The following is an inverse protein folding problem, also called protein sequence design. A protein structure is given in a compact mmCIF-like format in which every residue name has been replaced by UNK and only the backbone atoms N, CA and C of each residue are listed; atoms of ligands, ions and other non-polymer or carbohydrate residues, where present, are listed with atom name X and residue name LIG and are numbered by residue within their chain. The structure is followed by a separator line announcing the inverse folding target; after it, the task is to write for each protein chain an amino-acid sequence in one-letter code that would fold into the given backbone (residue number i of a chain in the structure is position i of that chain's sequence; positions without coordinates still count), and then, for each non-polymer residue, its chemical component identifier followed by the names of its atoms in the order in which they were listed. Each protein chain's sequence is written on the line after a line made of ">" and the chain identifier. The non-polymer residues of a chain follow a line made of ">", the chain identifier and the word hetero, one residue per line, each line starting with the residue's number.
data_IF_201617242374
#
_entry.id   IF_201617242374
#
_cell.length_a   1.000
_cell.length_b   1.000
_cell.length_c   1.000
_cell.angle_alpha   90.00
_cell.angle_beta   90.00
_cell.angle_gamma   90.00
#
_symmetry.space_group_name_H-M   'P 1'
#
loop_
_entity.id
_entity.type
_entity.pdbx_description
1 polymer ?
#
# COMPACT_ATOMS: atom_id res chain seq x y z
N UNK A 1 16.79 11.54 18.59
CA UNK A 1 15.83 11.29 17.45
C UNK A 1 16.44 10.56 16.31
N UNK A 2 16.00 9.72 15.91
CA UNK A 2 17.05 8.66 14.39
C UNK A 2 16.36 9.83 13.00
N UNK A 3 16.89 10.48 12.84
CA UNK A 3 16.90 10.71 11.33
C UNK A 3 15.86 9.80 10.28
N UNK A 4 15.46 9.88 9.52
CA UNK A 4 14.72 8.76 8.89
C UNK A 4 15.11 9.03 7.25
N UNK A 5 16.29 9.63 7.31
CA UNK A 5 16.87 10.59 6.03
C UNK A 5 18.67 10.49 6.61
N UNK A 6 19.23 10.37 5.45
CA UNK A 6 20.64 10.40 5.09
C UNK A 6 21.00 11.23 4.75
N UNK A 7 22.02 12.32 5.15
CA UNK A 7 22.38 13.51 4.25
C UNK A 7 24.56 12.53 3.39
N UNK A 8 24.10 13.73 2.54
CA UNK A 8 25.42 13.13 1.71
C UNK A 8 27.26 12.85 2.24
N UNK A 9 27.16 14.11 3.28
CA UNK A 9 28.47 14.66 3.61
C UNK A 9 28.08 14.99 5.02
N UNK A 10 27.26 13.91 5.62
CA UNK A 10 27.29 13.75 7.41
C UNK A 10 26.23 14.93 7.16
N UNK A 11 26.80 15.74 8.84
CA UNK A 11 25.69 16.84 8.78
C UNK A 11 26.33 17.84 8.79
N UNK A 12 27.25 18.21 7.80
CA UNK A 12 28.19 19.75 8.03
C UNK A 12 28.27 19.67 6.14
N UNK A 13 28.09 21.06 6.04
CA UNK A 13 28.51 21.36 4.45
C UNK A 13 29.08 22.69 4.50
N UNK A 14 30.16 23.21 3.62
CA UNK A 14 30.94 23.86 3.47
C UNK A 14 30.41 24.69 2.64
N UNK A 15 30.10 26.60 2.33
CA UNK A 15 29.53 26.92 1.34
C UNK A 15 30.69 27.47 0.58
N UNK A 16 30.15 27.29 -1.02
CA UNK A 16 31.24 27.69 -2.44
C UNK A 16 31.27 29.10 -2.59
N UNK A 17 31.79 29.83 -3.39
CA UNK A 17 32.58 30.99 -3.41
C UNK A 17 31.38 32.11 -3.85
N UNK A 18 29.82 31.29 -4.23
CA UNK A 18 28.40 31.98 -4.51
C UNK A 18 28.25 32.01 -2.89
N UNK A 19 28.52 31.31 -1.99
CA UNK A 19 27.87 31.31 -0.91
C UNK A 19 26.59 30.15 -0.67
N UNK A 20 26.57 29.17 -1.56
CA UNK A 20 26.03 28.19 -1.30
C UNK A 20 26.68 26.91 -0.97
N UNK A 21 25.82 26.25 -0.12
CA UNK A 21 25.97 24.81 0.35
C UNK A 21 25.15 24.17 -0.06
N UNK A 22 25.57 22.63 -0.56
CA UNK A 22 24.73 21.53 -1.42
C UNK A 22 24.71 20.64 -0.19
N UNK A 23 23.61 19.64 0.08
CA UNK A 23 23.81 18.08 0.52
C UNK A 23 22.62 17.28 -0.21
N UNK A 24 22.77 15.90 -0.70
CA UNK A 24 21.82 15.20 -1.24
C UNK A 24 20.93 14.72 0.37
N UNK A 25 20.07 14.04 0.25
CA UNK A 25 18.74 13.83 1.03
C UNK A 25 18.60 12.41 0.54
N UNK A 26 18.77 11.33 1.16
CA UNK A 26 18.30 9.89 0.87
C UNK A 26 17.46 9.49 1.91
N UNK A 27 16.28 9.08 1.87
CA UNK A 27 14.97 8.13 2.70
C UNK A 27 14.37 7.18 2.05
N UNK A 28 14.57 6.06 2.78
CA UNK A 28 13.33 5.14 2.98
C UNK A 28 11.93 5.35 2.79
N UNK A 29 11.88 6.38 4.15
CA UNK A 29 10.37 6.45 4.54
C UNK A 29 9.81 7.39 3.58
N UNK A 30 8.58 6.96 3.39
CA UNK A 30 7.79 8.65 2.55
C UNK A 30 6.77 9.00 3.64
N UNK A 31 6.81 10.20 3.13
CA UNK A 31 6.16 11.32 4.03
C UNK A 31 7.23 12.66 4.20
N UNK A 32 6.91 13.65 5.05
CA UNK A 32 7.17 14.94 5.23
C UNK A 32 8.32 14.63 6.54
N UNK A 33 9.60 15.39 5.99
CA UNK A 33 10.75 15.15 6.64
C UNK A 33 10.89 16.35 7.24
N UNK A 34 11.45 16.76 8.00
CA UNK A 34 11.80 18.14 8.80
C UNK A 34 13.43 18.50 8.32
N UNK A 35 13.97 19.06 7.70
CA UNK A 35 15.25 19.67 7.45
C UNK A 35 15.67 20.78 8.24
N UNK A 36 17.20 20.72 8.89
CA UNK A 36 17.21 22.24 9.56
C UNK A 36 18.89 22.52 9.00
N UNK A 37 18.64 23.51 8.39
CA UNK A 37 20.23 24.24 8.36
C UNK A 37 20.33 25.10 9.17
N UNK A 38 21.77 25.07 9.88
CA UNK A 38 22.37 26.05 11.04
C UNK A 38 23.36 26.07 10.70
N UNK A 39 23.89 27.91 11.14
CA UNK A 39 25.28 28.37 11.05
C UNK A 39 26.12 28.36 12.82
N UNK A 40 27.08 28.55 12.52
CA UNK A 40 27.82 29.06 13.48
C UNK A 40 27.30 30.80 13.31
N UNK A 41 27.14 30.60 14.95
CA UNK A 41 26.64 31.43 15.54
C UNK A 41 24.65 31.89 15.73
N UNK A 42 23.91 30.90 15.43
CA UNK A 42 22.81 30.38 16.00
C UNK A 42 21.59 30.55 14.84
N UNK A 43 21.95 31.26 13.82
CA UNK A 43 20.64 31.11 12.80
C UNK A 43 20.29 30.37 12.36
N UNK A 44 19.33 29.62 12.19
CA UNK A 44 18.65 28.31 11.82
C UNK A 44 17.91 28.34 11.48
N UNK A 45 17.66 27.42 9.95
CA UNK A 45 16.38 27.65 8.94
C UNK A 45 15.84 26.43 8.85
N UNK A 46 14.87 26.17 8.46
CA UNK A 46 14.15 24.85 8.54
C UNK A 46 13.09 24.71 7.00
N UNK A 47 13.41 23.31 6.31
CA UNK A 47 13.13 23.14 5.15
C UNK A 47 12.06 21.81 5.43
N UNK A 48 11.22 21.65 4.74
CA UNK A 48 10.29 20.32 4.60
C UNK A 48 10.40 19.27 3.30
N UNK A 49 10.58 18.36 3.35
CA UNK A 49 11.02 17.99 2.04
C UNK A 49 9.99 16.63 2.44
N UNK A 50 9.23 16.00 1.11
CA UNK A 50 8.67 15.16 1.48
C UNK A 50 9.28 13.99 -0.01
N UNK A 51 9.50 12.77 1.13
CA UNK A 51 9.59 11.45 0.01
C UNK A 51 8.10 10.97 0.01
N UNK A 52 8.11 10.26 -1.38
CA UNK A 52 7.15 9.96 -2.36
C UNK A 52 7.28 8.33 -2.01
N UNK A 53 6.53 7.18 -1.80
CA UNK A 53 6.49 5.95 -1.51
C UNK A 53 7.12 5.80 -3.61
N UNK A 54 7.69 4.68 -3.57
CA UNK A 54 8.81 3.66 -4.72
C UNK A 54 7.88 3.02 -5.18
N UNK A 55 7.28 3.51 -6.71
CA UNK A 55 6.11 2.50 -7.14
C UNK A 55 6.75 1.42 -7.67
N UNK A 56 7.64 1.62 -8.14
CA UNK A 56 8.68 0.32 -8.72
C UNK A 56 8.77 -0.48 -8.06
N UNK A 57 8.96 -0.33 -7.02
CA UNK A 57 9.34 -2.02 -6.17
C UNK A 57 7.70 -1.84 -5.29
N UNK A 58 6.80 -1.39 -5.74
CA UNK A 58 5.34 -1.71 -5.33
C UNK A 58 4.87 -3.44 -5.18
N UNK A 59 4.27 -3.71 -4.09
CA UNK A 59 3.57 -5.08 -4.27
C UNK A 59 2.33 -5.35 -3.49
N UNK A 60 1.64 -6.01 -3.69
CA UNK A 60 0.00 -6.17 -3.13
C UNK A 60 -0.10 -7.14 -2.31
N UNK A 61 -0.32 -6.95 -1.34
CA UNK A 61 -1.08 -7.99 -0.67
C UNK A 61 -3.18 -8.57 -0.19
N UNK A 62 -3.08 -9.47 0.17
CA UNK A 62 -4.33 -9.38 0.15
C UNK A 62 -5.20 -10.11 1.37
N UNK A 63 -5.85 -9.79 1.69
CA UNK A 63 -6.76 -10.15 3.10
C UNK A 63 -8.16 -10.26 3.18
N UNK A 64 -8.54 -10.89 3.68
CA UNK A 64 -10.05 -11.49 3.78
C UNK A 64 -10.60 -10.95 5.60
N UNK A 65 -10.77 -9.49 5.42
CA UNK A 65 -11.07 -8.59 6.50
C UNK A 65 -13.21 -8.76 6.67
N UNK A 66 -14.02 -9.22 6.35
CA UNK A 66 -15.15 -10.11 6.43
C UNK A 66 -15.32 -11.18 6.04
N UNK A 67 -15.55 -11.99 6.32
CA UNK A 67 -15.92 -13.72 6.04
C UNK A 67 -17.30 -13.83 6.14
N UNK A 68 -18.21 -13.73 5.04
CA UNK A 68 -19.47 -14.56 5.60
C UNK A 68 -19.44 -15.29 3.97
N UNK A 69 -18.68 -16.94 4.07
CA UNK A 69 -18.77 -17.55 3.48
C UNK A 69 -19.97 -18.56 2.90
N UNK A 70 -20.87 -18.39 2.95
CA UNK A 70 -21.87 -18.73 2.74
C UNK A 70 -22.54 -18.74 1.43
N UNK A 71 -22.75 -19.74 0.40
CA UNK A 71 -22.61 -19.98 -1.33
C UNK A 71 -24.28 -19.41 -1.35
N UNK A 72 -24.74 -18.79 -1.25
CA UNK A 72 -26.00 -18.31 -1.17
C UNK A 72 -26.44 -17.16 -2.11
N UNK A 73 -25.55 -16.65 -2.34
CA UNK A 73 -24.86 -14.71 -3.41
C UNK A 73 -25.81 -13.96 -2.26
N UNK A 74 -25.87 -13.87 -1.88
CA UNK A 74 -26.28 -12.88 -0.31
C UNK A 74 -25.15 -12.89 0.48
N UNK A 75 -24.61 -14.25 1.41
CA UNK A 75 -23.06 -13.95 1.89
C UNK A 75 -22.05 -13.49 1.38
N UNK A 76 -21.62 -12.25 1.61
CA UNK A 76 -20.37 -11.59 1.16
C UNK A 76 -19.64 -11.35 1.87
N UNK A 77 -17.86 -11.57 1.01
CA UNK A 77 -17.06 -12.19 2.19
C UNK A 77 -16.33 -10.46 1.59
N UNK A 78 -15.43 -9.58 2.09
CA UNK A 78 -14.78 -8.58 2.26
C UNK A 78 -13.18 -8.65 1.78
N UNK A 79 -13.02 -8.69 0.92
CA UNK A 79 -11.10 -8.72 0.68
C UNK A 79 -10.44 -7.48 0.84
N UNK A 80 -9.64 -7.08 1.08
CA UNK A 80 -8.87 -5.81 1.12
C UNK A 80 -7.93 -6.11 0.57
N UNK A 81 -6.82 -5.31 -0.44
CA UNK A 81 -5.96 -5.34 -1.12
C UNK A 81 -5.29 -3.97 -0.12
N UNK A 82 -3.63 -4.29 -0.03
CA UNK A 82 -2.90 -3.40 0.75
C UNK A 82 -1.61 -3.16 -0.38
N UNK A 83 -1.18 -2.19 -0.99
CA UNK A 83 -0.09 -1.65 -1.69
C UNK A 83 0.78 -1.29 -1.03
N UNK A 84 2.25 -1.40 -0.73
CA UNK A 84 3.24 -1.24 -0.51
C UNK A 84 4.67 -0.83 -1.36
N UNK A 85 5.42 -0.14 -1.06
CA UNK A 85 6.75 -0.48 -1.92
C UNK A 85 7.83 -1.20 -0.83
N UNK A 86 8.99 -1.30 -1.71
CA UNK A 86 9.96 -2.46 -1.23
C UNK A 86 10.81 -2.12 0.04
N UNK A 87 10.11 -1.01 0.53
CA UNK A 87 10.55 -0.34 2.03
C UNK A 87 9.18 -0.08 2.93
N UNK A 88 8.08 -0.77 2.70
CA UNK A 88 7.01 -0.84 2.93
C UNK A 88 6.62 0.48 3.91
N UNK A 89 6.34 1.40 2.57
CA UNK A 89 5.82 2.26 2.32
C UNK A 89 4.19 2.03 2.21
N UNK A 90 3.23 2.80 2.41
CA UNK A 90 2.15 2.52 1.47
C UNK A 90 2.02 3.50 0.46
N UNK A 91 1.39 3.25 -0.61
CA UNK A 91 1.31 3.37 -2.14
C UNK A 91 -0.30 3.77 -2.56
N UNK A 92 -0.69 4.97 -2.18
CA UNK A 92 -1.85 5.27 -2.77
C UNK A 92 -1.66 5.70 -4.30
N UNK A 93 -3.44 5.79 -4.75
CA UNK A 93 -3.70 5.84 -6.14
C UNK A 93 -2.96 4.74 -6.92
N UNK A 94 -2.85 3.48 -6.51
CA UNK A 94 -2.47 2.25 -7.51
C UNK A 94 -3.56 1.62 -8.13
N UNK A 95 -3.43 1.21 -8.97
CA UNK A 95 -4.82 0.52 -9.41
C UNK A 95 -4.74 -0.87 -9.65
N UNK A 96 -5.33 -1.43 -8.24
CA UNK A 96 -5.48 -3.19 -8.30
C UNK A 96 -6.64 -3.76 -9.07
N UNK A 97 -6.04 -4.74 -9.95
CA UNK A 97 -6.93 -5.73 -10.42
C UNK A 97 -7.27 -6.93 -9.77
N UNK A 98 -8.27 -7.18 -10.33
CA UNK A 98 -8.77 -8.13 -9.41
C UNK A 98 -9.73 -9.18 -9.79
N UNK A 99 -9.10 -10.60 -10.09
CA UNK A 99 -9.88 -11.91 -11.02
C UNK A 99 -10.19 -13.40 -9.65
N UNK A 100 -11.26 -13.72 -10.15
CA UNK A 100 -12.39 -14.61 -9.19
C UNK A 100 -12.71 -15.80 -10.27
N UNK A 101 -12.26 -17.52 -9.58
CA UNK A 101 -13.22 -18.22 -10.00
C UNK A 101 -14.19 -18.86 -9.68
N UNK A 102 -15.13 -18.79 -10.46
CA UNK A 102 -16.93 -19.18 -9.85
C UNK A 102 -17.11 -18.40 -8.65
N UNK A 103 -17.02 -17.11 -8.64
CA UNK A 103 -17.03 -15.98 -8.13
C UNK A 103 -17.81 -14.96 -8.61
N UNK A 104 -18.22 -13.66 -7.61
CA UNK A 104 -19.37 -12.64 -8.74
C UNK A 104 -18.17 -11.86 -7.54
N UNK A 105 -17.33 -10.55 -8.06
CA UNK A 105 -16.70 -9.45 -7.87
C UNK A 105 -17.48 -8.62 -7.92
N UNK A 106 -17.51 -7.63 -6.44
CA UNK A 106 -17.96 -6.01 -6.89
C UNK A 106 -17.54 -5.31 -7.64
N UNK A 107 -16.16 -5.64 -8.12
CA UNK A 107 -15.06 -4.34 -9.01
C UNK A 107 -14.29 -5.82 -9.28
N UNK A 108 -14.03 -5.61 -10.62
CA UNK A 108 -12.59 -6.34 -11.41
C UNK A 108 -11.74 -4.68 -11.15
N UNK A 109 -11.60 -3.88 -10.80
CA UNK A 109 -10.44 -2.89 -10.87
C UNK A 109 -10.96 -1.83 -9.36
N UNK A 110 -10.20 -1.71 -8.88
CA UNK A 110 -10.52 -0.67 -7.77
C UNK A 110 -8.38 0.15 -7.43
N UNK A 111 -8.66 1.51 -7.22
CA UNK A 111 -7.45 2.40 -6.89
C UNK A 111 -7.59 2.09 -4.98
N UNK A 112 -6.04 2.24 -4.86
CA UNK A 112 -6.17 2.30 -3.53
C UNK A 112 -6.46 4.07 -2.53
N UNK A 113 -7.05 3.88 -1.91
CA UNK A 113 -7.74 4.97 -1.36
C UNK A 113 -6.42 5.80 -0.73
N UNK A 114 -6.86 6.61 0.16
CA UNK A 114 -5.73 7.42 1.55
C UNK A 114 -5.22 7.02 2.45
N UNK A 115 -6.03 5.59 2.73
CA UNK A 115 -5.71 4.80 3.75
C UNK A 115 -5.00 3.38 2.73
N UNK A 116 -4.30 3.46 2.01
CA UNK A 116 -4.03 2.77 0.90
C UNK A 116 -4.14 1.30 0.63
N UNK A 117 -5.51 1.22 0.93
CA UNK A 117 -6.99 0.29 0.77
C UNK A 117 -7.44 0.17 -0.43
N UNK A 118 -7.49 -0.74 -1.09
CA UNK A 118 -8.59 -1.36 -2.35
C UNK A 118 -9.42 -2.84 -2.15
N UNK A 119 -10.84 -2.24 -1.37
CA UNK A 119 -11.54 -2.82 -1.07
C UNK A 119 -12.24 -3.41 -2.04
N UNK A 120 -12.90 -5.07 -2.04
CA UNK A 120 -14.13 -5.57 -3.26
C UNK A 120 -14.90 -6.62 -2.08
N UNK A 121 -15.91 -6.70 -2.68
CA UNK A 121 -17.14 -7.51 -2.21
C UNK A 121 -17.24 -9.10 -3.24
N UNK A 122 -16.91 -10.40 -2.16
CA UNK A 122 -16.90 -11.40 -3.18
C UNK A 122 -18.23 -12.23 -3.03
N UNK A 123 -19.08 -12.82 -3.72
CA UNK A 123 -20.58 -13.73 -3.70
C UNK A 123 -19.90 -15.05 -4.30
N UNK A 124 -20.66 -15.86 -3.79
CA UNK A 124 -21.07 -17.05 -4.99
C UNK A 124 -22.08 -17.81 -4.59
N UNK A 125 -22.66 -18.71 -5.50
CA UNK A 125 -23.68 -19.68 -5.58
C UNK A 125 -23.27 -21.04 -5.45
N UNK A 126 -21.84 -21.08 -5.49
CA UNK A 126 -21.48 -22.45 -5.35
C UNK A 126 -20.98 -22.59 -4.44
N UNK A 127 -20.59 -23.76 -3.79
CA UNK A 127 -20.19 -24.51 -2.63
C UNK A 127 -18.30 -24.79 -3.28
N UNK A 128 -17.62 -24.82 -2.26
CA UNK A 128 -16.43 -25.31 -2.34
C UNK A 128 -15.70 -24.25 -2.25
N UNK A 129 -14.10 -24.58 -3.05
CA UNK A 129 -12.82 -24.08 -2.93
C UNK A 129 -13.11 -23.06 -3.69
N UNK A 130 -12.83 -21.56 -3.55
CA UNK A 130 -12.78 -20.25 -4.59
C UNK A 130 -11.34 -19.92 -4.42
N UNK A 131 -11.02 -18.69 -5.44
CA UNK A 131 -9.74 -18.22 -5.70
C UNK A 131 -10.33 -17.00 -5.90
N UNK A 132 -9.57 -15.88 -5.34
CA UNK A 132 -9.60 -14.55 -6.08
C UNK A 132 -7.96 -14.55 -5.77
N UNK A 133 -7.66 -13.59 -7.05
CA UNK A 133 -6.22 -12.66 -6.87
C UNK A 133 -6.53 -11.81 -7.26
N UNK A 134 -4.94 -10.82 -6.90
CA UNK A 134 -5.05 -9.54 -6.98
C UNK A 134 -3.72 -9.35 -7.61
N UNK A 135 -3.63 -8.07 -8.19
CA UNK A 135 -2.58 -7.70 -9.01
C UNK A 135 -2.47 -6.25 -9.02
N UNK A 136 -1.47 -5.56 -9.87
CA UNK A 136 -0.97 -4.39 -9.61
C UNK A 136 -1.41 -3.94 -11.40
N UNK A 137 -1.63 -3.25 -12.13
CA UNK A 137 -2.13 -2.92 -13.13
C UNK A 137 -1.04 -3.26 -14.00
N UNK A 138 -0.02 -2.60 -13.71
CA UNK A 138 1.83 -2.41 -14.63
C UNK A 138 2.52 -3.74 -14.40
N UNK A 139 2.22 -4.61 -13.38
CA UNK A 139 3.22 -5.78 -12.71
C UNK A 139 2.42 -7.21 -13.12
N UNK A 140 2.56 -8.06 -13.48
CA UNK A 140 2.24 -9.27 -13.78
C UNK A 140 2.33 -10.34 -12.58
N UNK A 141 2.69 -10.40 -11.25
CA UNK A 141 2.88 -10.90 -9.96
C UNK A 141 1.13 -10.83 -9.42
N UNK A 142 0.22 -12.14 -9.37
CA UNK A 142 -0.82 -12.11 -8.90
C UNK A 142 -0.26 -12.42 -7.46
N UNK A 143 -1.11 -12.05 -6.26
CA UNK A 143 -1.56 -12.65 -4.86
C UNK A 143 -2.79 -13.20 -5.00
N UNK A 144 -2.77 -14.41 -4.22
CA UNK A 144 -4.16 -15.70 -4.55
C UNK A 144 -4.19 -15.11 -2.79
N UNK A 145 -5.88 -15.18 -2.76
CA UNK A 145 -6.36 -15.91 -1.62
C UNK A 145 -7.44 -16.79 -2.06
N UNK A 146 -7.17 -18.27 -1.15
CA UNK A 146 -8.46 -18.89 -1.29
C UNK A 146 -9.57 -18.96 -0.36
N UNK A 147 -10.72 -19.14 -0.81
CA UNK A 147 -12.04 -18.89 0.03
C UNK A 147 -13.17 -20.05 -0.09
N UNK A 148 -12.72 -20.77 0.78
CA UNK A 148 -14.33 -22.07 1.27
C UNK A 148 -15.74 -21.35 1.19
N UNK A 149 -16.34 -21.60 -0.03
CA UNK A 149 -17.64 -21.38 0.70
C UNK A 149 -18.56 -22.40 0.79
N UNK A 150 -19.55 -22.38 1.77
CA UNK A 150 -19.77 -22.77 2.48
C UNK A 150 -21.48 -22.85 1.97
N UNK A 151 -22.37 -24.38 2.71
CA UNK A 151 -23.47 -24.30 2.31
C UNK A 151 -23.66 -23.61 3.64
N UNK A 152 -25.10 -22.64 3.64
CA UNK A 152 -26.06 -22.21 4.37
C UNK A 152 -26.54 -23.24 5.67
N UNK A 153 -26.09 -23.36 6.92
CA UNK A 153 -26.74 -24.24 7.68
C UNK A 153 -28.43 -24.29 7.94
N UNK A 154 -28.54 -25.14 7.26
CA UNK A 154 -30.50 -25.54 7.94
C UNK A 154 -30.42 -25.58 9.40
N UNK A 155 -31.21 -24.62 10.25
CA UNK A 155 -31.89 -24.17 11.17
C UNK A 155 -32.52 -25.93 11.10
N UNK A 156 -32.11 -26.63 12.33
CA UNK A 156 -32.63 -27.40 13.19
C UNK A 156 -33.93 -26.93 13.58
N UNK A 157 -34.99 -27.84 13.52
CA UNK A 157 -36.35 -27.74 13.67
C UNK A 157 -35.90 -28.39 15.63
#
# INVERSE_FOLDING_TARGET
>A
MKANFTLSDGDKAVTDADGKAKVTLKGTKAGAHTVTASMVGGKSEQLVVNFTADTLTAQVNLNVTEDNFIANNIGMTRLQATVTDGNGNPVEGIKVNFRGTSVTLSSTSVETDDQVFAEILVTSTEVGLKTVSASLADKPTEVISRLLMLKAKRKSR
#
